data_IF_320684233375
#
_entry.id   IF_320684233375
#
_cell.length_a   1.000
_cell.length_b   1.000
_cell.length_c   1.000
_cell.angle_alpha   90.00
_cell.angle_beta   90.00
_cell.angle_gamma   90.00
#
_symmetry.space_group_name_H-M   'P 1'
#
loop_
_entity.id
_entity.type
_entity.pdbx_description
1 polymer ?
#
# COMPACT_ATOMS: atom_id res chain seq x y z
N UNK A 1 -19.69 -10.55 14.53
CA UNK A 1 -18.40 -10.54 13.98
C UNK A 1 -18.51 -9.35 13.27
N UNK A 2 -17.27 -7.86 13.46
CA UNK A 2 -16.93 -6.77 13.00
C UNK A 2 -16.74 -6.98 11.58
N UNK A 3 -17.25 -5.94 10.46
CA UNK A 3 -16.73 -6.08 9.17
C UNK A 3 -15.83 -5.82 9.12
N UNK A 4 -14.89 -5.15 10.03
CA UNK A 4 -13.12 -4.79 9.74
C UNK A 4 -12.00 -6.30 10.04
N UNK A 5 -13.17 -7.23 10.37
CA UNK A 5 -12.58 -8.59 10.76
C UNK A 5 -12.66 -9.07 9.25
N UNK A 6 -13.34 -9.14 8.09
CA UNK A 6 -14.57 -9.81 7.39
C UNK A 6 -13.19 -9.33 6.38
N UNK A 7 -12.93 -8.14 6.34
CA UNK A 7 -12.28 -7.49 5.21
C UNK A 7 -10.41 -8.26 4.93
N UNK A 8 -9.89 -8.23 6.29
CA UNK A 8 -8.44 -8.91 6.63
C UNK A 8 -8.56 -10.44 5.68
N UNK A 9 -9.49 -11.02 5.67
CA UNK A 9 -9.70 -12.20 4.76
C UNK A 9 -9.85 -12.40 3.91
N UNK A 10 -10.19 -11.13 3.10
CA UNK A 10 -10.86 -11.20 1.38
C UNK A 10 -9.57 -11.23 1.10
N UNK A 11 -9.70 -12.35 -0.02
CA UNK A 11 -8.55 -12.43 -1.21
C UNK A 11 -8.42 -13.16 -2.34
N UNK A 12 -8.56 -12.71 -3.47
CA UNK A 12 -9.08 -12.53 -4.81
C UNK A 12 -7.45 -13.00 -5.71
N UNK A 13 -6.87 -13.17 -5.29
CA UNK A 13 -5.08 -13.53 -5.84
C UNK A 13 -5.27 -15.01 -6.54
N UNK A 14 -5.14 -14.99 -7.72
CA UNK A 14 -4.28 -16.65 -7.86
C UNK A 14 -3.17 -16.48 -8.32
N UNK A 15 -2.09 -16.92 -7.55
CA UNK A 15 -0.74 -17.39 -8.17
C UNK A 15 -0.79 -17.61 -9.45
N UNK A 16 -1.07 -18.70 -9.53
CA UNK A 16 -0.71 -19.51 -10.64
C UNK A 16 -1.23 -18.35 -11.83
N UNK A 17 -2.54 -17.69 -12.05
CA UNK A 17 -2.55 -16.39 -13.32
C UNK A 17 -1.67 -15.41 -13.00
N UNK A 18 -1.31 -14.59 -11.92
CA UNK A 18 -0.77 -13.93 -11.50
C UNK A 18 0.57 -14.01 -12.07
N UNK A 19 1.42 -15.17 -11.78
CA UNK A 19 2.95 -15.34 -12.12
C UNK A 19 2.79 -14.98 -14.09
N UNK A 20 1.90 -15.98 -14.68
CA UNK A 20 1.97 -15.68 -15.71
C UNK A 20 1.59 -14.18 -16.83
N UNK A 21 1.05 -13.09 -15.86
CA UNK A 21 1.03 -11.76 -16.04
C UNK A 21 2.26 -10.89 -16.51
N UNK A 22 2.77 -11.84 -15.49
CA UNK A 22 4.48 -10.73 -15.28
C UNK A 22 4.45 -9.94 -14.47
N UNK A 23 3.28 -9.88 -13.51
CA UNK A 23 3.53 -8.54 -13.00
C UNK A 23 2.85 -7.05 -13.22
N UNK A 24 2.35 -7.06 -14.57
CA UNK A 24 2.14 -6.05 -14.83
C UNK A 24 1.21 -4.90 -13.90
N UNK A 25 0.58 -5.54 -12.90
CA UNK A 25 0.26 -4.19 -11.56
C UNK A 25 1.38 -3.78 -10.76
N UNK A 26 1.84 -4.64 -11.12
CA UNK A 26 3.07 -4.46 -10.05
C UNK A 26 4.44 -3.18 -10.65
N UNK A 27 4.38 -3.21 -11.98
CA UNK A 27 5.32 -2.75 -13.12
C UNK A 27 4.61 -1.68 -13.39
N UNK A 28 3.10 -1.33 -13.19
CA UNK A 28 2.35 -0.12 -12.99
C UNK A 28 2.55 0.87 -12.13
N UNK A 29 2.21 0.30 -11.15
CA UNK A 29 2.05 1.47 -9.63
C UNK A 29 2.00 0.41 -8.32
N UNK A 30 2.66 0.31 -7.23
CA UNK A 30 2.81 -0.37 -6.24
C UNK A 30 1.58 0.35 -5.66
N UNK A 31 0.92 -1.37 -5.49
CA UNK A 31 -0.54 -0.92 -4.33
C UNK A 31 -0.71 -0.25 -3.10
N UNK A 32 -1.75 0.11 -2.73
CA UNK A 32 -2.11 1.59 -1.89
C UNK A 32 -1.84 -0.22 -0.22
N UNK A 33 -1.59 0.45 1.01
CA UNK A 33 -1.94 -0.50 2.13
C UNK A 33 -2.69 0.33 3.03
N UNK A 34 -3.88 -0.22 3.90
CA UNK A 34 -4.28 0.03 4.73
C UNK A 34 -4.00 -0.46 5.96
N UNK A 35 -4.39 0.59 7.27
CA UNK A 35 -3.91 0.53 8.60
C UNK A 35 -3.62 -1.40 9.12
N UNK A 36 -4.54 -1.50 8.56
CA UNK A 36 -4.74 -3.23 8.90
C UNK A 36 -3.54 -5.00 8.46
N UNK A 37 -3.09 -3.55 7.54
CA UNK A 37 -1.87 -4.56 6.51
C UNK A 37 -0.72 -4.38 7.82
N UNK A 38 -0.51 -3.86 8.67
CA UNK A 38 0.61 -3.43 9.37
C UNK A 38 0.31 -4.23 10.64
N UNK A 39 -0.77 -4.47 11.09
CA UNK A 39 -1.44 -5.21 12.02
C UNK A 39 -0.98 -3.75 13.36
N UNK A 40 -1.19 -4.68 15.09
CA UNK A 40 -0.64 -3.82 15.84
C UNK A 40 0.40 -4.48 16.74
N UNK A 41 1.30 -3.68 17.32
CA UNK A 41 0.54 -2.69 17.42
C UNK A 41 1.58 -1.31 16.45
N UNK A 42 0.58 -0.54 16.01
CA UNK A 42 0.78 0.03 14.75
C UNK A 42 1.77 0.87 14.65
N UNK A 43 2.32 1.59 15.39
CA UNK A 43 3.28 3.07 15.41
C UNK A 43 4.79 1.79 15.55
N UNK A 44 4.63 0.65 16.12
CA UNK A 44 6.17 -0.14 16.12
C UNK A 44 6.01 -0.92 14.97
N UNK A 45 5.29 -1.31 14.72
CA UNK A 45 5.10 -2.05 13.03
C UNK A 45 5.33 -1.35 11.86
N UNK A 46 4.69 0.61 11.74
CA UNK A 46 5.55 1.44 10.80
C UNK A 46 6.58 1.68 10.99
N UNK A 47 7.71 1.53 12.39
CA UNK A 47 9.05 2.27 12.72
C UNK A 47 9.73 0.87 11.63
N UNK A 48 9.34 -0.44 12.30
CA UNK A 48 9.62 -1.22 11.07
C UNK A 48 9.63 -1.66 9.65
N UNK A 49 8.60 -1.12 9.23
CA UNK A 49 8.62 -1.22 8.22
C UNK A 49 9.22 0.03 7.30
N UNK A 50 9.32 1.18 7.95
CA UNK A 50 10.11 2.04 7.13
C UNK A 50 11.97 1.39 7.23
N UNK A 51 12.00 0.94 8.20
CA UNK A 51 13.58 0.24 8.70
C UNK A 51 13.97 -0.41 7.73
N UNK A 52 12.94 -0.97 7.32
CA UNK A 52 13.57 -1.96 5.96
C UNK A 52 13.54 -1.35 4.79
N UNK A 53 13.03 -0.13 4.69
CA UNK A 53 13.68 0.57 3.12
C UNK A 53 12.87 0.18 2.21
N UNK A 54 11.80 -1.04 2.21
CA UNK A 54 10.52 -1.49 1.45
C UNK A 54 9.33 -0.44 1.07
N UNK A 55 9.41 0.38 2.01
CA UNK A 55 7.53 1.13 2.13
C UNK A 55 7.97 2.82 2.13
N UNK A 56 7.22 2.92 1.34
CA UNK A 56 6.93 4.54 0.73
C UNK A 56 5.67 5.42 1.87
N UNK A 57 5.63 6.74 1.90
CA UNK A 57 5.22 7.30 2.67
C UNK A 57 4.39 8.17 0.91
N UNK A 58 3.43 7.66 0.94
CA UNK A 58 2.70 8.87 -0.59
C UNK A 58 1.65 9.60 0.30
N UNK A 59 1.09 10.79 -0.64
CA UNK A 59 -0.69 11.55 0.06
C UNK A 59 -1.22 11.55 -1.15
N UNK A 60 -2.26 11.55 -0.75
CA UNK A 60 -3.76 12.37 -1.83
C UNK A 60 -3.31 13.72 -1.11
N UNK A 61 -3.61 14.49 -2.62
CA UNK A 61 -3.50 16.04 -2.65
C UNK A 61 -5.30 16.81 -2.30
N UNK A 62 -5.21 17.33 -0.80
CA UNK A 62 -6.30 18.02 -0.83
C UNK A 62 -6.92 17.35 0.28
N UNK A 63 -7.75 17.24 1.15
CA UNK A 63 -8.93 16.54 1.76
C UNK A 63 -9.32 15.28 1.55
N UNK A 64 -9.39 14.33 1.35
CA UNK A 64 -10.03 12.88 0.72
C UNK A 64 -11.77 13.20 1.04
N UNK A 65 -11.82 13.83 1.95
CA UNK A 65 -13.56 13.44 2.86
C UNK A 65 -14.08 14.35 2.30
N UNK A 66 -15.50 13.94 1.60
CA UNK A 66 -16.31 14.16 0.65
C UNK A 66 -16.89 15.56 1.47
N UNK A 67 -16.55 16.98 0.33
CA UNK A 67 -17.07 18.39 1.20
C UNK A 67 -16.68 18.94 2.44
N UNK A 68 -15.06 18.67 2.18
CA UNK A 68 -14.31 19.17 3.36
C UNK A 68 -12.95 19.60 2.26
N UNK A 69 -12.31 20.37 2.84
CA UNK A 69 -11.08 21.54 2.40
C UNK A 69 -10.33 21.89 3.48
N UNK A 70 -10.43 20.72 4.61
CA UNK A 70 -9.48 21.40 5.57
C UNK A 70 -7.88 20.73 5.54
N UNK A 71 -6.99 19.93 4.88
CA UNK A 71 -5.87 19.34 4.78
C UNK A 71 -5.87 19.57 3.60
N UNK A 72 -4.20 19.85 3.36
CA UNK A 72 -3.56 20.08 2.10
C UNK A 72 -3.10 18.78 1.56
N UNK A 73 -2.78 17.56 2.65
CA UNK A 73 -2.19 16.47 2.21
C UNK A 73 -3.04 15.36 3.29
N UNK A 74 -3.32 14.11 2.56
CA UNK A 74 -3.75 13.30 3.26
C UNK A 74 -3.03 11.77 2.87
N UNK A 75 -1.92 11.26 4.12
CA UNK A 75 -1.34 10.44 3.97
C UNK A 75 -1.79 9.08 4.21
N UNK A 76 -0.82 7.69 3.31
CA UNK A 76 -1.10 6.76 3.22
C UNK A 76 -0.21 6.45 2.93
N UNK A 77 0.62 4.55 3.13
CA UNK A 77 1.36 3.91 2.73
C UNK A 77 1.15 2.86 1.61
N UNK A 78 2.22 2.76 0.75
CA UNK A 78 2.44 1.60 -0.31
C UNK A 78 3.92 1.14 -0.18
N UNK A 79 4.03 -0.03 -0.70
CA UNK A 79 5.37 -0.95 -1.37
C UNK A 79 6.06 0.64 -1.82
N UNK A 80 7.70 0.94 -1.93
CA UNK A 80 8.71 1.66 -2.72
C UNK A 80 8.60 1.54 -3.85
N UNK A 81 9.01 2.43 -5.00
CA UNK A 81 9.73 2.22 -6.04
C UNK A 81 10.74 1.52 -6.21
N UNK A 82 11.22 1.06 -7.39
CA UNK A 82 12.61 0.72 -7.52
C UNK A 82 13.57 1.33 -7.63
N UNK A 83 14.42 2.09 -6.99
CA UNK A 83 15.26 3.18 -7.23
C UNK A 83 15.06 4.30 -6.63
N UNK A 84 13.96 4.16 -6.36
CA UNK A 84 13.33 5.64 -5.00
C UNK A 84 13.69 5.58 -3.56
N UNK A 85 14.72 6.15 -3.17
CA UNK A 85 15.45 6.39 -1.93
C UNK A 85 14.67 7.15 -0.94
N UNK A 86 13.95 7.88 -1.21
CA UNK A 86 12.99 8.78 -0.17
C UNK A 86 11.87 8.50 0.64
N UNK A 87 11.90 8.29 2.05
CA UNK A 87 10.79 7.66 2.12
C UNK A 87 9.16 8.71 2.03
N UNK A 88 9.15 9.78 1.96
CA UNK A 88 8.11 10.39 1.09
C UNK A 88 8.20 10.44 0.14
N UNK A 89 7.32 9.91 -0.66
CA UNK A 89 7.32 9.74 -2.28
C UNK A 89 5.51 9.67 -3.23
N UNK A 90 5.55 10.90 -3.39
CA UNK A 90 4.30 11.13 -4.05
C UNK A 90 4.58 10.98 -5.62
N UNK A 91 5.49 10.04 -5.68
CA UNK A 91 5.89 9.94 -7.69
C UNK A 91 4.22 8.82 -8.33
N UNK A 92 4.61 9.21 -9.22
CA UNK A 92 3.13 8.85 -9.67
C UNK A 92 3.81 7.69 -10.84
N UNK A 93 3.40 6.36 -10.35
CA UNK A 93 3.77 4.94 -11.05
C UNK A 93 4.84 4.45 -10.45
N UNK A 94 5.33 3.27 -11.38
CA UNK A 94 6.56 2.82 -11.42
C UNK A 94 6.59 1.38 -10.53
N UNK A 95 7.87 0.65 -10.99
CA UNK A 95 7.84 -0.96 -10.83
C UNK A 95 8.33 -0.71 -9.01
N UNK A 96 7.63 -1.62 -8.72
CA UNK A 96 7.20 -1.73 -7.26
C UNK A 96 8.60 -2.69 -7.09
N UNK A 97 9.11 -2.52 -5.70
CA UNK A 97 10.37 -2.96 -4.78
C UNK A 97 10.32 -4.37 -4.37
N UNK A 98 8.90 -5.32 -4.60
CA UNK A 98 8.47 -6.36 -4.51
C UNK A 98 8.39 -7.49 -5.68
N UNK A 99 8.56 -6.48 -6.61
CA UNK A 99 8.14 -7.68 -8.01
C UNK A 99 9.69 -7.93 -8.47
N UNK A 100 10.42 -9.45 -8.36
CA UNK A 100 10.96 -9.80 -8.70
C UNK A 100 10.57 -10.84 -10.33
N UNK A 101 12.08 -11.42 -10.76
CA UNK A 101 11.42 -11.74 -11.99
C UNK A 101 10.51 -12.92 -11.94
N UNK A 102 10.18 -13.78 -10.73
CA UNK A 102 9.46 -14.89 -10.83
C UNK A 102 7.97 -14.30 -10.03
N UNK A 103 8.12 -12.76 -9.59
CA UNK A 103 6.38 -12.65 -9.35
C UNK A 103 6.80 -12.37 -8.31
N UNK A 104 5.50 -11.08 -7.70
CA UNK A 104 5.91 -10.69 -6.41
C UNK A 104 6.85 -11.80 -4.91
N UNK A 105 7.78 -11.04 -4.03
CA UNK A 105 7.95 -11.92 -3.26
C UNK A 105 7.39 -11.98 -1.92
N UNK A 106 6.38 -10.98 -1.95
CA UNK A 106 5.46 -11.11 -1.07
C UNK A 106 4.81 -12.22 -0.82
N UNK A 107 4.11 -12.99 0.18
CA UNK A 107 3.03 -14.10 0.31
C UNK A 107 1.94 -13.50 0.49
N UNK A 108 0.64 -14.24 -0.32
CA UNK A 108 -0.51 -13.48 -0.50
C UNK A 108 -0.96 -12.52 1.07
N UNK A 109 -0.68 -13.11 2.06
CA UNK A 109 -1.49 -12.72 3.21
C UNK A 109 -0.28 -11.05 3.64
N UNK A 110 0.48 -11.15 3.37
CA UNK A 110 1.52 -9.74 3.90
C UNK A 110 1.41 -8.72 2.44
N UNK A 111 0.26 -8.85 1.18
CA UNK A 111 0.50 -8.10 0.03
C UNK A 111 -0.15 -6.97 0.52
N UNK A 112 -0.16 -5.55 -0.40
CA UNK A 112 -1.41 -4.54 0.45
C UNK A 112 -2.56 -5.07 0.40
N UNK A 113 -3.64 -4.72 0.65
CA UNK A 113 -4.73 -5.18 0.49
C UNK A 113 -5.17 -4.98 -0.75
N UNK A 114 -4.76 -4.04 -1.64
CA UNK A 114 -5.05 -3.04 -2.74
C UNK A 114 -4.74 -3.88 -3.96
N UNK A 115 -3.31 -4.72 -3.28
CA UNK A 115 -3.31 -5.87 -4.33
C UNK A 115 -3.76 -6.99 -3.90
N UNK A 116 -4.27 -7.41 -2.98
CA UNK A 116 -4.92 -8.61 -2.37
C UNK A 116 -6.31 -8.85 -3.04
N UNK A 117 -7.10 -7.68 -3.97
CA UNK A 117 -8.47 -7.30 -4.07
C UNK A 117 -8.47 -7.14 -5.63
N UNK A 118 -7.25 -7.80 -6.26
CA UNK A 118 -6.95 -8.03 -7.70
C UNK A 118 -7.56 -9.43 -7.79
N UNK A 119 -8.08 -9.53 -8.57
CA UNK A 119 -9.27 -10.74 -8.68
C UNK A 119 -8.04 -10.83 -10.57
N UNK A 120 -7.54 -11.95 -10.85
CA UNK A 120 -7.03 -11.56 -12.07
C UNK A 120 -7.68 -12.71 -13.18
N UNK A 121 -7.91 -11.95 -14.71
CA UNK A 121 -8.70 -12.54 -15.46
C UNK A 121 -8.12 -14.21 -16.43
N UNK A 122 -8.78 -14.94 -16.66
CA UNK A 122 -7.99 -16.20 -16.88
C UNK A 122 -6.96 -16.31 -18.24
N UNK A 123 -7.27 -15.04 -19.18
CA UNK A 123 -6.80 -14.79 -20.54
C UNK A 123 -6.14 -13.14 -20.35
N UNK A 124 -5.99 -12.49 -19.41
CA UNK A 124 -5.97 -11.53 -19.63
C UNK A 124 -4.52 -10.44 -19.12
N UNK A 125 -3.89 -9.16 -19.35
CA UNK A 125 -3.51 -8.70 -18.48
C UNK A 125 -3.95 -7.53 -17.78
N UNK A 126 -5.16 -7.97 -17.44
CA UNK A 126 -6.12 -7.52 -16.44
C UNK A 126 -6.41 -7.90 -15.48
N UNK A 127 -7.36 -6.80 -14.40
CA UNK A 127 -7.63 -7.93 -13.61
C UNK A 127 -9.36 -6.94 -12.87
N UNK A 128 -10.04 -7.53 -12.87
CA UNK A 128 -11.26 -7.01 -11.77
C UNK A 128 -10.91 -6.27 -10.36
N UNK A 129 -11.03 -5.17 -10.22
CA UNK A 129 -10.53 -4.60 -9.31
C UNK A 129 -11.64 -4.69 -8.07
N UNK A 130 -11.60 -5.15 -7.20
CA UNK A 130 -11.97 -5.43 -6.43
C UNK A 130 -12.26 -4.43 -4.69
N UNK A 131 -11.17 -3.45 -5.16
CA UNK A 131 -10.79 -2.31 -4.60
C UNK A 131 -11.57 -1.28 -5.39
N UNK A 132 -13.21 -0.81 -4.12
CA UNK A 132 -13.43 0.70 -4.57
C UNK A 132 -13.18 1.63 -4.35
N UNK A 133 -11.87 1.99 -3.93
CA UNK A 133 -11.66 3.14 -3.16
C UNK A 133 -10.38 3.69 -3.19
N UNK A 134 -9.46 3.16 -4.28
CA UNK A 134 -8.17 3.11 -4.98
C UNK A 134 -7.12 4.21 -3.92
N UNK A 135 -6.69 5.04 -4.11
CA UNK A 135 -5.76 6.57 -3.52
C UNK A 135 -6.11 7.09 -2.84
N UNK A 136 -7.57 7.45 -2.71
CA UNK A 136 -8.33 8.41 -1.70
C UNK A 136 -8.50 7.12 -1.19
N UNK A 137 -9.29 6.18 -1.18
CA UNK A 137 -9.50 5.13 0.24
C UNK A 137 -8.86 4.72 1.11
N UNK A 138 -7.41 4.65 0.80
CA UNK A 138 -5.95 4.28 1.50
C UNK A 138 -6.37 5.64 1.91
N UNK A 139 -5.94 7.09 1.97
CA UNK A 139 -5.98 8.01 2.34
C UNK A 139 -7.00 8.55 3.62
N UNK A 140 -8.15 8.25 2.88
CA UNK A 140 -9.55 7.61 3.92
C UNK A 140 -9.36 6.92 4.68
N UNK A 141 -8.59 5.42 5.29
CA UNK A 141 -8.40 4.53 5.90
C UNK A 141 -7.16 5.04 7.00
N UNK A 142 -5.99 5.35 6.05
CA UNK A 142 -4.92 5.94 7.00
C UNK A 142 -5.24 7.75 8.02
N UNK A 143 -6.25 8.38 7.27
CA UNK A 143 -6.42 9.60 8.07
C UNK A 143 -6.59 9.82 9.17
N UNK A 144 -7.42 8.59 10.19
CA UNK A 144 -7.44 8.79 11.64
C UNK A 144 -6.16 8.37 12.06
N UNK A 145 -4.93 7.79 11.43
CA UNK A 145 -3.56 7.44 11.81
C UNK A 145 -2.09 8.25 11.54
N UNK A 146 -2.93 9.32 10.79
CA UNK A 146 -2.07 10.87 10.71
C UNK A 146 -0.38 10.94 11.35
N UNK A 147 -0.95 10.97 12.33
CA UNK A 147 -0.07 11.12 13.64
C UNK A 147 0.78 10.19 13.99
N UNK A 148 0.16 8.72 13.61
CA UNK A 148 0.70 7.50 13.84
C UNK A 148 2.18 7.54 12.55
N UNK A 149 1.70 7.88 11.53
CA UNK A 149 2.79 7.40 10.27
C UNK A 149 3.82 8.97 10.37
N UNK A 150 3.36 9.95 10.62
CA UNK A 150 4.45 11.29 10.88
C UNK A 150 5.33 10.75 12.41
N UNK A 151 4.60 9.88 13.27
CA UNK A 151 5.41 9.74 14.69
C UNK A 151 6.50 8.37 13.42
N UNK A 152 6.19 7.59 13.52
CA UNK A 152 6.63 6.81 12.76
C UNK A 152 8.01 7.09 11.99
N UNK A 153 7.56 8.06 10.87
CA UNK A 153 8.71 8.82 10.15
C UNK A 153 9.91 9.24 11.08
N UNK A 154 9.76 10.32 11.68
CA UNK A 154 10.44 10.99 12.51
C UNK A 154 11.23 10.14 13.55
N UNK A 155 10.94 9.42 13.83
CA UNK A 155 11.98 8.31 14.50
C UNK A 155 12.80 7.34 14.23
N UNK A 156 12.87 7.35 12.18
CA UNK A 156 13.79 6.74 11.38
C UNK A 156 14.30 7.90 11.15
N UNK A 157 14.30 9.13 10.94
CA UNK A 157 15.12 10.06 10.94
C UNK A 157 15.97 10.45 12.31
N UNK A 158 15.49 10.41 13.35
CA UNK A 158 16.61 10.89 14.32
C UNK A 158 17.40 10.03 14.60
N UNK A 159 17.21 8.05 14.10
CA UNK A 159 18.19 7.38 14.16
C UNK A 159 19.44 7.33 13.28
N UNK A 160 18.98 8.42 12.19
CA UNK A 160 20.15 9.02 11.30
C UNK A 160 20.86 9.54 11.29
N UNK A 161 20.85 10.38 12.54
CA UNK A 161 22.10 11.54 12.67
C UNK A 161 22.99 11.02 13.53
#
# INVERSE_FOLDING_TARGET
MRKDQMIKKKNYLNLKICKGCGGACCKRMPGECFPEDFEKPLLENLIEAFKSGNWAIDWWEGDPRRNKDKLEEAYYIRPRIKGVNRLFDPSWGGECIFLKKEGCVLPPEKRPISCRLLEPKPKGIDCTNHNGTGKRGAALAWLPFTKVILEASRRIENENE
#
